data_IF_889681166000
#
_entry.id   IF_889681166000
#
_cell.length_a   1.000
_cell.length_b   1.000
_cell.length_c   1.000
_cell.angle_alpha   90.00
_cell.angle_beta   90.00
_cell.angle_gamma   90.00
#
_symmetry.space_group_name_H-M   'P 1'
#
loop_
_entity.id
_entity.type
_entity.pdbx_description
1 polymer ?
#
# COMPACT_ATOMS: atom_id res chain seq x y z
N UNK A 1 -15.57 -55.65 14.70
CA UNK A 1 -16.23 -54.82 16.22
C UNK A 1 -15.12 -53.21 15.67
N UNK A 2 -15.71 -52.18 15.90
CA UNK A 2 -15.40 -50.80 15.63
C UNK A 2 -13.92 -50.55 16.35
N UNK A 3 -13.05 -50.04 15.61
CA UNK A 3 -12.19 -49.19 16.43
C UNK A 3 -13.01 -48.41 17.71
N UNK A 4 -11.49 -48.72 18.68
CA UNK A 4 -12.30 -47.76 20.00
C UNK A 4 -11.56 -46.18 19.95
N UNK A 5 -12.00 -45.89 20.87
CA UNK A 5 -11.72 -43.58 20.62
C UNK A 5 -9.92 -44.17 21.06
N UNK A 6 -9.62 -44.73 21.92
CA UNK A 6 -8.35 -44.53 22.24
C UNK A 6 -7.74 -45.18 21.10
N UNK A 7 -7.61 -46.32 20.47
CA UNK A 7 -7.32 -47.38 19.49
C UNK A 7 -6.69 -45.74 18.10
N UNK A 8 -7.80 -45.40 17.96
CA UNK A 8 -8.04 -43.94 16.88
C UNK A 8 -7.16 -42.92 17.60
N UNK A 9 -7.30 -42.50 18.68
CA UNK A 9 -5.74 -41.89 19.04
C UNK A 9 -4.30 -42.09 19.04
N UNK A 10 -4.25 -43.46 19.52
CA UNK A 10 -2.91 -44.01 19.24
C UNK A 10 -2.43 -43.68 18.17
N UNK A 11 -3.56 -44.09 17.04
CA UNK A 11 -2.88 -44.29 15.38
C UNK A 11 -2.82 -42.78 15.02
N UNK A 12 -4.05 -41.89 15.33
CA UNK A 12 -2.89 -40.21 15.04
C UNK A 12 -2.02 -40.20 15.57
N UNK A 13 -1.36 -39.94 17.15
CA UNK A 13 -0.16 -39.93 17.13
C UNK A 13 1.10 -40.00 16.77
N UNK A 14 1.07 -41.70 16.16
CA UNK A 14 1.91 -42.48 15.09
C UNK A 14 1.50 -41.67 14.21
N UNK A 15 0.52 -41.59 13.38
CA UNK A 15 0.44 -40.65 12.10
C UNK A 15 1.27 -39.44 11.97
N UNK A 16 1.07 -38.96 13.10
CA UNK A 16 1.70 -37.65 13.57
C UNK A 16 3.16 -37.38 13.58
N UNK A 17 3.51 -38.04 14.35
CA UNK A 17 4.94 -38.50 14.45
C UNK A 17 5.57 -39.12 13.05
N UNK A 18 5.15 -39.36 12.33
CA UNK A 18 5.66 -40.34 11.23
C UNK A 18 5.69 -38.96 10.25
N UNK A 19 4.44 -38.43 10.00
CA UNK A 19 4.07 -37.12 9.35
C UNK A 19 5.26 -35.82 9.54
N UNK A 20 5.81 -35.84 10.81
CA UNK A 20 6.56 -35.09 10.72
C UNK A 20 7.95 -35.78 10.42
N UNK A 21 8.29 -36.69 10.78
CA UNK A 21 9.62 -37.25 10.58
C UNK A 21 10.08 -37.07 9.10
N UNK A 22 9.15 -37.18 8.11
CA UNK A 22 8.38 -37.09 6.51
C UNK A 22 9.03 -35.90 6.20
N UNK A 23 8.43 -34.94 7.17
CA UNK A 23 8.68 -33.59 6.69
C UNK A 23 9.98 -32.73 7.16
N UNK A 24 10.74 -33.45 8.05
CA UNK A 24 11.69 -32.93 8.55
C UNK A 24 12.92 -33.52 7.18
N UNK A 25 12.66 -34.72 7.02
CA UNK A 25 13.44 -35.62 5.79
C UNK A 25 13.19 -34.34 4.47
N UNK A 26 12.37 -34.36 4.07
CA UNK A 26 11.85 -33.13 3.05
C UNK A 26 12.59 -32.07 3.15
N UNK A 27 11.98 -30.95 4.35
CA UNK A 27 12.88 -30.10 4.46
C UNK A 27 14.23 -30.48 4.45
N UNK A 28 14.96 -31.22 5.03
CA UNK A 28 16.71 -31.14 4.82
C UNK A 28 17.15 -30.99 3.33
N UNK A 29 16.25 -32.06 2.40
CA UNK A 29 16.69 -31.93 1.27
C UNK A 29 16.12 -30.67 0.89
N UNK A 30 14.97 -29.95 0.98
CA UNK A 30 15.08 -29.14 0.34
C UNK A 30 16.17 -27.28 0.65
N UNK A 31 16.67 -27.69 1.69
CA UNK A 31 17.34 -27.01 2.63
C UNK A 31 18.61 -27.12 1.91
N UNK A 32 18.98 -28.15 1.84
CA UNK A 32 20.52 -28.43 0.65
C UNK A 32 20.27 -27.88 -0.37
N UNK A 33 19.57 -28.13 -1.35
CA UNK A 33 19.20 -27.28 -2.69
C UNK A 33 19.10 -25.67 -2.34
N UNK A 34 18.51 -25.16 -1.65
CA UNK A 34 18.84 -24.14 -1.21
C UNK A 34 19.83 -23.25 -0.83
N UNK A 35 20.67 -24.19 -0.44
CA UNK A 35 22.09 -23.62 0.06
C UNK A 35 23.00 -23.83 -1.00
N UNK A 36 23.12 -24.58 -1.47
CA UNK A 36 23.93 -24.90 -3.24
C UNK A 36 23.14 -23.61 -4.16
N UNK A 37 22.29 -23.47 -4.45
CA UNK A 37 21.86 -22.61 -4.77
C UNK A 37 22.53 -21.09 -4.47
N UNK A 38 22.13 -20.67 -2.96
CA UNK A 38 22.83 -19.42 -2.53
C UNK A 38 24.72 -19.43 -2.57
N UNK A 39 25.17 -20.41 -2.59
CA UNK A 39 26.18 -20.88 -3.07
C UNK A 39 26.44 -20.46 -4.79
N UNK A 40 25.80 -21.23 -5.31
CA UNK A 40 26.68 -21.07 -6.47
C UNK A 40 26.15 -19.34 -7.12
N UNK A 41 24.88 -19.23 -7.01
CA UNK A 41 24.41 -17.83 -7.69
C UNK A 41 24.66 -16.51 -6.66
N UNK A 42 25.56 -16.56 -5.50
CA UNK A 42 25.98 -15.62 -4.18
C UNK A 42 24.52 -14.93 -4.00
N UNK A 43 23.80 -15.76 -3.58
CA UNK A 43 22.26 -15.01 -3.54
C UNK A 43 22.23 -14.49 -2.05
N UNK A 44 21.37 -13.12 -1.84
CA UNK A 44 21.63 -12.72 -0.52
C UNK A 44 20.26 -12.52 0.58
N UNK A 45 20.47 -12.89 1.83
CA UNK A 45 18.72 -13.12 2.25
C UNK A 45 17.66 -11.92 1.45
N UNK A 46 17.95 -10.77 1.19
CA UNK A 46 17.14 -10.21 0.85
C UNK A 46 16.92 -10.46 -0.74
N UNK A 47 17.39 -11.15 -1.28
CA UNK A 47 16.80 -11.56 -2.95
C UNK A 47 15.74 -12.84 -2.46
N UNK A 48 16.09 -14.05 -1.49
CA UNK A 48 15.23 -14.87 -0.51
C UNK A 48 13.85 -14.36 -0.09
N UNK A 49 13.72 -13.56 0.79
CA UNK A 49 12.82 -12.86 1.65
C UNK A 49 12.36 -11.42 1.24
N UNK A 50 12.36 -11.21 0.30
CA UNK A 50 11.64 -9.80 -0.65
C UNK A 50 10.18 -9.72 -0.02
N UNK A 51 9.40 -9.07 0.91
CA UNK A 51 8.08 -8.87 1.11
C UNK A 51 7.78 -8.59 -0.13
N UNK A 52 7.09 -9.47 -0.35
CA UNK A 52 5.64 -8.55 -1.62
C UNK A 52 4.75 -7.70 -1.84
N UNK A 53 4.98 -6.72 -0.24
CA UNK A 53 4.37 -5.71 0.36
C UNK A 53 5.12 -4.43 -0.67
N UNK A 54 5.99 -4.21 -1.24
CA UNK A 54 6.31 -2.49 -1.60
C UNK A 54 6.19 -2.83 -3.18
N UNK A 55 5.39 -3.09 -3.54
CA UNK A 55 4.69 -2.47 -5.01
C UNK A 55 3.63 -1.90 -4.91
N UNK A 56 3.63 -0.32 -3.85
CA UNK A 56 2.26 0.66 -3.82
C UNK A 56 2.79 1.63 -2.54
N UNK A 57 4.17 1.99 -2.53
CA UNK A 57 3.95 3.17 -2.11
C UNK A 57 3.67 4.22 -2.85
N UNK A 58 2.61 4.74 -2.51
CA UNK A 58 2.21 5.30 -3.09
C UNK A 58 2.26 6.94 -2.30
N UNK A 59 3.29 7.98 -3.10
CA UNK A 59 3.92 9.08 -2.63
C UNK A 59 3.28 9.79 -1.42
N UNK A 60 3.67 9.52 -0.16
CA UNK A 60 3.52 9.55 1.03
C UNK A 60 3.16 11.33 0.63
N UNK A 61 1.18 11.71 0.75
CA UNK A 61 0.82 12.68 0.89
C UNK A 61 1.38 13.83 1.38
N UNK A 62 2.11 14.33 0.97
CA UNK A 62 2.79 15.95 1.11
C UNK A 62 1.45 16.54 2.42
N UNK A 63 1.59 16.99 3.93
CA UNK A 63 0.58 17.20 4.39
C UNK A 63 0.39 18.91 3.60
N UNK A 64 -1.39 18.81 3.48
CA UNK A 64 -1.49 20.43 3.13
C UNK A 64 -1.42 20.82 3.86
N UNK A 65 -0.35 21.09 4.93
CA UNK A 65 0.11 22.25 5.78
C UNK A 65 0.30 23.55 4.80
N UNK A 66 -0.67 24.25 4.81
CA UNK A 66 -0.26 25.59 4.17
C UNK A 66 0.68 26.49 4.78
N UNK A 67 1.96 26.74 3.78
CA UNK A 67 3.01 27.90 4.74
C UNK A 67 3.21 28.41 5.80
N UNK A 68 4.32 27.92 6.97
CA UNK A 68 4.06 28.94 8.09
C UNK A 68 3.84 30.37 7.94
N UNK A 69 2.53 31.06 8.50
CA UNK A 69 2.81 32.57 8.43
C UNK A 69 3.22 33.15 9.21
N UNK A 70 3.23 32.13 10.71
CA UNK A 70 3.83 33.02 11.85
C UNK A 70 4.92 31.77 12.78
N UNK A 71 5.67 32.49 13.03
CA UNK A 71 7.10 31.85 13.61
C UNK A 71 6.66 32.64 15.11
N UNK A 72 7.44 31.95 15.65
CA UNK A 72 7.94 32.16 17.21
C UNK A 72 9.52 31.88 17.61
N UNK A 73 10.17 32.39 18.39
CA UNK A 73 11.46 32.79 18.75
C UNK A 73 12.13 31.05 19.29
N UNK A 74 11.32 30.48 19.62
CA UNK A 74 11.87 29.34 19.62
C UNK A 74 11.39 28.44 18.62
N UNK A 75 11.68 28.79 17.20
CA UNK A 75 11.16 27.99 15.69
C UNK A 75 10.13 27.62 15.85
N UNK A 76 9.16 27.68 16.53
CA UNK A 76 7.59 26.93 16.51
C UNK A 76 6.98 27.66 15.67
N UNK A 77 5.93 27.81 14.55
CA UNK A 77 5.64 27.66 13.10
C UNK A 77 4.12 27.46 13.46
N UNK A 78 3.01 28.82 12.68
CA UNK A 78 2.06 28.34 12.80
C UNK A 78 1.45 28.93 11.10
N UNK A 79 0.78 28.13 10.27
CA UNK A 79 -0.11 28.30 9.39
C UNK A 79 -0.94 30.07 9.21
N UNK A 80 -1.74 30.45 9.81
CA UNK A 80 -2.69 31.05 10.62
C UNK A 80 -4.01 30.26 10.35
N UNK A 81 -4.26 29.24 9.80
CA UNK A 81 -4.90 28.31 9.62
C UNK A 81 -5.24 26.98 10.90
N UNK A 82 -6.46 27.32 11.35
CA UNK A 82 -7.11 26.51 12.54
C UNK A 82 -6.96 26.98 13.43
N UNK A 83 -6.80 26.36 15.34
CA UNK A 83 -7.16 26.87 16.37
C UNK A 83 -5.60 27.22 16.51
N UNK A 84 -5.48 28.87 17.13
CA UNK A 84 -4.40 29.67 17.67
C UNK A 84 -3.44 28.51 18.55
N UNK A 85 -2.33 28.60 18.39
CA UNK A 85 -1.64 27.76 19.29
C UNK A 85 -1.10 28.47 20.74
N UNK A 86 -0.87 27.87 21.71
CA UNK A 86 -0.78 28.78 23.06
C UNK A 86 0.31 29.72 22.69
N UNK A 87 1.39 29.74 22.27
CA UNK A 87 2.80 30.30 21.93
C UNK A 87 2.36 31.79 21.61
N UNK A 88 1.02 31.07 20.70
CA UNK A 88 0.73 32.83 19.53
C UNK A 88 -0.18 34.33 20.59
N UNK A 89 -1.18 33.16 21.52
CA UNK A 89 -1.91 33.65 22.47
C UNK A 89 -1.00 34.68 23.35
N UNK A 90 0.29 33.61 24.17
CA UNK A 90 1.11 34.25 25.08
C UNK A 90 2.15 35.53 24.21
N UNK A 91 2.05 35.53 23.56
CA UNK A 91 3.08 36.43 22.27
C UNK A 91 2.26 37.51 22.20
N UNK A 92 0.81 37.69 22.18
CA UNK A 92 -0.11 38.48 22.17
C UNK A 92 -0.63 39.43 23.18
N UNK A 93 -0.42 38.82 24.12
CA UNK A 93 -0.43 39.26 25.63
C UNK A 93 0.51 39.65 26.12
N UNK A 94 1.66 39.34 25.81
CA UNK A 94 3.05 39.95 26.40
C UNK A 94 3.42 41.22 25.19
N UNK A 95 2.27 42.08 24.48
CA UNK A 95 2.39 42.98 23.79
C UNK A 95 2.95 43.01 22.50
N UNK A 96 2.94 41.64 21.98
CA UNK A 96 4.02 41.45 20.60
C UNK A 96 2.56 41.51 20.08
N UNK A 97 2.95 42.40 18.75
CA UNK A 97 1.71 42.20 17.27
C UNK A 97 1.87 41.28 16.62
N UNK A 98 0.50 40.48 15.96
CA UNK A 98 0.43 39.48 15.32
C UNK A 98 1.08 39.87 14.05
N UNK A 99 1.83 40.82 13.73
CA UNK A 99 2.85 41.78 12.58
C UNK A 99 4.05 41.28 12.94
N UNK A 100 4.35 41.12 13.91
CA UNK A 100 5.58 41.09 14.37
C UNK A 100 6.17 39.35 14.57
N UNK A 101 4.86 38.70 14.87
CA UNK A 101 5.21 37.08 14.41
C UNK A 101 5.07 36.49 13.61
N UNK A 102 4.98 37.49 12.06
CA UNK A 102 4.64 36.96 10.62
C UNK A 102 6.15 36.07 10.30
N UNK A 103 6.30 35.69 9.32
CA UNK A 103 7.53 34.66 8.64
C UNK A 103 7.87 36.03 7.78
N UNK A 104 7.93 37.15 7.94
CA UNK A 104 9.07 38.36 7.23
C UNK A 104 10.57 37.22 7.15
N UNK A 105 10.44 37.17 5.46
CA UNK A 105 11.67 36.58 4.94
C UNK A 105 13.14 37.36 4.73
N UNK A 106 13.69 38.18 6.40
CA UNK A 106 14.31 39.43 6.54
C UNK A 106 15.45 38.74 7.43
N UNK A 107 14.77 37.35 7.91
CA UNK A 107 16.38 36.99 8.85
C UNK A 107 16.84 35.60 8.33
N UNK A 108 17.43 35.74 7.48
CA UNK A 108 17.83 34.42 7.03
C UNK A 108 19.65 34.58 6.02
N UNK A 109 20.65 33.99 7.33
CA UNK A 109 22.11 34.36 6.72
C UNK A 109 21.99 33.32 5.49
N UNK A 110 22.91 34.08 4.32
CA UNK A 110 23.12 34.07 3.33
C UNK A 110 24.14 32.57 3.48
N UNK A 111 23.83 31.58 2.42
CA UNK A 111 24.52 30.68 1.67
C UNK A 111 24.61 30.41 0.45
N UNK A 112 25.43 31.35 -0.18
CA UNK A 112 25.88 31.08 -1.30
C UNK A 112 25.07 29.61 -2.85
N UNK A 113 25.55 30.49 -3.75
CA UNK A 113 25.01 30.18 -5.27
C UNK A 113 25.71 28.85 -5.77
N UNK A 114 25.56 27.82 -5.53
CA UNK A 114 25.74 26.77 -6.71
C UNK A 114 24.90 25.67 -6.98
N UNK A 115 24.41 25.23 -8.11
CA UNK A 115 23.84 23.95 -8.96
C UNK A 115 22.49 23.91 -9.34
N UNK A 116 22.85 25.20 -10.92
CA UNK A 116 21.84 24.76 -12.04
C UNK A 116 21.79 23.21 -12.30
N UNK A 117 20.37 22.37 -12.02
CA UNK A 117 20.77 21.38 -12.55
C UNK A 117 19.29 21.22 -13.04
N UNK A 118 19.24 21.27 -14.27
CA UNK A 118 18.00 21.15 -15.30
C UNK A 118 16.87 19.97 -14.73
N UNK A 119 15.51 20.53 -14.05
CA UNK A 119 14.37 19.57 -13.77
C UNK A 119 13.32 20.04 -15.46
N UNK A 120 14.18 19.41 -16.38
CA UNK A 120 13.31 19.39 -17.45
C UNK A 120 12.94 18.25 -17.74
N UNK A 121 11.32 18.13 -16.64
CA UNK A 121 10.72 16.55 -16.65
C UNK A 121 9.42 16.78 -18.21
N UNK A 122 9.72 16.11 -18.91
CA UNK A 122 9.16 15.78 -19.46
C UNK A 122 7.92 15.20 -19.00
N UNK A 123 6.79 15.98 -19.25
CA UNK A 123 5.24 15.05 -18.38
C UNK A 123 5.06 14.28 -19.43
N UNK A 124 5.84 12.88 -19.12
CA UNK A 124 5.05 11.79 -19.82
C UNK A 124 3.37 11.49 -19.93
N UNK A 125 2.87 11.32 -21.06
CA UNK A 125 1.97 11.61 -21.13
C UNK A 125 1.05 10.35 -20.41
N UNK A 126 -0.04 11.01 -19.49
CA UNK A 126 -0.75 10.01 -18.80
C UNK A 126 -1.44 8.96 -20.10
N UNK A 127 -1.02 7.61 -20.18
CA UNK A 127 -1.33 6.60 -21.31
C UNK A 127 -2.87 6.31 -21.05
N UNK A 128 -4.21 7.24 -21.43
CA UNK A 128 -5.66 7.17 -21.15
C UNK A 128 -5.99 5.40 -21.20
N UNK A 129 -6.14 4.50 -19.88
CA UNK A 129 -6.42 2.97 -19.89
C UNK A 129 -7.21 2.86 -20.61
N UNK A 130 -7.78 2.47 -21.82
CA UNK A 130 -9.02 1.83 -22.63
C UNK A 130 -9.41 0.83 -21.76
N UNK A 131 -10.97 2.00 -22.01
CA UNK A 131 -11.78 0.53 -21.10
C UNK A 131 -12.11 -0.46 -22.02
N UNK A 132 -11.48 -1.48 -21.63
CA UNK A 132 -11.99 -2.95 -22.71
C UNK A 132 -13.64 -2.89 -22.70
N UNK A 133 -13.91 -3.24 -23.88
CA UNK A 133 -15.25 -3.30 -24.11
C UNK A 133 -15.87 -4.36 -23.71
N UNK A 134 -17.41 -3.31 -22.73
CA UNK A 134 -18.36 -3.87 -22.10
C UNK A 134 -18.68 -5.24 -22.25
N UNK A 135 -18.79 -6.41 -21.73
CA UNK A 135 -18.57 -8.35 -22.09
C UNK A 135 -20.16 -8.56 -21.52
N UNK A 136 -20.17 -8.03 -20.37
CA UNK A 136 -21.57 -8.45 -19.19
C UNK A 136 -22.29 -6.88 -19.04
N UNK A 137 -23.79 -7.37 -19.10
CA UNK A 137 -24.65 -6.55 -18.73
C UNK A 137 -25.92 -7.55 -17.73
N UNK A 138 -26.54 -6.11 -16.95
CA UNK A 138 -27.71 -6.68 -15.55
C UNK A 138 -29.03 -6.06 -16.39
N UNK A 139 -29.17 -5.46 -17.82
CA UNK A 139 -30.28 -5.32 -18.04
C UNK A 139 -30.91 -3.79 -17.37
N UNK A 140 -30.21 -3.53 -15.91
CA UNK A 140 -30.56 -2.02 -15.87
C UNK A 140 -29.49 -0.95 -16.42
N UNK A 141 -28.64 -1.05 -17.34
CA UNK A 141 -27.37 -0.43 -17.87
C UNK A 141 -26.33 -0.62 -17.08
N UNK A 142 -26.21 -1.39 -16.58
CA UNK A 142 -24.54 -1.46 -15.70
C UNK A 142 -24.04 -2.86 -16.22
N UNK A 143 -22.60 -2.52 -17.15
CA UNK A 143 -22.10 -2.93 -17.55
C UNK A 143 -20.91 -3.62 -17.05
N UNK A 144 -20.10 -4.59 -17.33
CA UNK A 144 -18.83 -4.89 -17.08
C UNK A 144 -17.68 -5.91 -17.70
N UNK A 145 -16.50 -5.06 -17.62
CA UNK A 145 -15.61 -6.02 -18.82
C UNK A 145 -14.95 -7.27 -19.00
N UNK A 146 -15.60 -8.18 -17.49
CA UNK A 146 -15.02 -9.13 -17.52
C UNK A 146 -13.57 -9.23 -16.90
N UNK A 147 -13.19 -7.86 -16.45
CA UNK A 147 -11.45 -7.75 -16.50
C UNK A 147 -11.44 -6.74 -15.02
N UNK A 148 -10.83 -7.26 -14.03
CA UNK A 148 -10.42 -7.06 -12.53
C UNK A 148 -11.95 -7.60 -11.58
N UNK A 149 -11.94 -7.04 -10.45
CA UNK A 149 -12.87 -7.55 -9.47
C UNK A 149 -14.12 -7.62 -9.91
N UNK A 150 -14.88 -8.91 -9.64
CA UNK A 150 -16.41 -8.63 -10.12
C UNK A 150 -17.71 -7.99 -9.51
N UNK A 151 -18.29 -7.37 -10.18
CA UNK A 151 -19.21 -6.03 -9.38
C UNK A 151 -20.44 -6.95 -8.68
N UNK A 152 -20.99 -6.62 -7.82
CA UNK A 152 -21.72 -6.89 -6.51
C UNK A 152 -23.16 -7.70 -7.55
N UNK A 153 -23.02 -7.03 -8.65
CA UNK A 153 -24.65 -7.40 -9.43
C UNK A 153 -24.29 -8.54 -10.03
N UNK A 154 -23.26 -8.89 -10.38
CA UNK A 154 -22.81 -10.28 -11.48
C UNK A 154 -22.84 -11.05 -10.56
N UNK A 155 -22.20 -10.93 -9.36
CA UNK A 155 -22.39 -11.80 -8.22
C UNK A 155 -23.41 -12.62 -7.91
N UNK A 156 -24.22 -11.56 -7.29
CA UNK A 156 -26.04 -11.38 -7.18
C UNK A 156 -26.58 -12.51 -8.39
N UNK A 157 -26.28 -12.24 -9.71
CA UNK A 157 -27.12 -12.56 -10.47
C UNK A 157 -26.65 -14.02 -10.53
N UNK A 158 -25.46 -14.39 -10.28
CA UNK A 158 -24.56 -16.31 -10.14
C UNK A 158 -24.89 -16.62 -9.30
N UNK A 159 -25.49 -15.97 -7.95
CA UNK A 159 -26.39 -16.41 -6.92
C UNK A 159 -27.42 -16.86 -6.94
N UNK A 160 -27.96 -16.20 -7.87
CA UNK A 160 -29.76 -16.47 -7.78
C UNK A 160 -29.92 -17.54 -9.58
N UNK A 161 -28.62 -18.33 -9.84
CA UNK A 161 -28.79 -19.25 -10.81
C UNK A 161 -28.71 -18.95 -12.23
N UNK A 162 -28.70 -17.38 -12.48
CA UNK A 162 -28.03 -17.17 -13.96
C UNK A 162 -26.66 -17.17 -14.28
N UNK A 163 -26.59 -17.55 -14.99
CA UNK A 163 -25.24 -18.13 -15.83
C UNK A 163 -24.52 -17.35 -16.00
N UNK A 164 -23.09 -17.07 -16.36
CA UNK A 164 -22.52 -16.25 -16.83
C UNK A 164 -22.81 -15.14 -18.24
N UNK A 165 -23.01 -16.70 -18.96
CA UNK A 165 -23.42 -16.34 -20.40
C UNK A 165 -25.07 -15.61 -21.01
N UNK A 166 -25.65 -16.05 -19.62
CA UNK A 166 -27.13 -14.82 -19.52
C UNK A 166 -26.67 -13.45 -19.58
N UNK A 167 -25.61 -13.41 -19.00
CA UNK A 167 -25.44 -11.98 -18.57
C UNK A 167 -24.30 -11.16 -19.77
N UNK A 168 -24.03 -12.14 -20.31
CA UNK A 168 -23.32 -11.46 -21.51
C UNK A 168 -24.01 -10.64 -22.95
N UNK A 169 -23.29 -9.55 -23.03
CA UNK A 169 -23.78 -8.77 -23.93
C UNK A 169 -23.91 -8.93 -25.39
N UNK A 170 -24.67 -9.30 -26.00
CA UNK A 170 -24.78 -10.19 -27.49
C UNK A 170 -23.66 -9.25 -28.40
N UNK A 171 -22.72 -9.51 -28.68
CA UNK A 171 -22.45 -8.70 -30.37
C UNK A 171 -22.88 -8.77 -31.32
N UNK A 172 -23.56 -7.15 -31.78
CA UNK A 172 -24.73 -7.04 -32.96
C UNK A 172 -24.05 -7.73 -34.07
#
# INVERSE_FOLDING_TARGET
MPKSLQQVLIQIDKLQKEADSIRAKEVAGVIGRIKEAIKHYNLKPEDLFSSTAKKGAAPAKTPRGGVAKYSSADGRTWSGVGKRPSWFREALEAGKSPEDLLVTSTDAPSRDSSGKRSLGGKRAASKQRRVGEPKYHNGDGKTWTGKGTRPGWFVAALAEGRTAEDLLIAKP
#
